data_IF_625063548047
#
_entry.id   IF_625063548047
#
_cell.length_a   1.000
_cell.length_b   1.000
_cell.length_c   1.000
_cell.angle_alpha   90.00
_cell.angle_beta   90.00
_cell.angle_gamma   90.00
#
_symmetry.space_group_name_H-M   'P 1'
#
loop_
_entity.id
_entity.type
_entity.pdbx_description
1 polymer ?
#
# COMPACT_ATOMS: atom_id res chain seq x y z
N UNK A 1 -9.95 20.54 3.76
CA UNK A 1 -9.21 18.80 3.84
C UNK A 1 -8.29 18.68 4.86
N UNK A 2 -8.51 17.93 6.39
CA UNK A 2 -7.27 18.36 7.39
C UNK A 2 -6.09 18.00 6.60
N UNK A 3 -4.66 18.45 7.38
CA UNK A 3 -3.66 18.19 6.80
C UNK A 3 -2.94 16.85 6.94
N UNK A 4 -4.05 16.20 7.96
CA UNK A 4 -3.61 14.49 8.63
C UNK A 4 -4.33 13.53 7.18
N UNK A 5 -5.56 13.82 6.41
CA UNK A 5 -6.08 13.60 5.60
C UNK A 5 -5.08 13.64 4.23
N UNK A 6 -4.73 15.31 4.08
CA UNK A 6 -3.77 14.67 2.63
C UNK A 6 -2.76 14.54 2.57
N UNK A 7 -1.97 14.00 4.38
CA UNK A 7 -1.05 13.21 4.52
C UNK A 7 -1.08 11.85 4.05
N UNK A 8 -1.98 11.32 4.50
CA UNK A 8 -2.64 9.69 4.20
C UNK A 8 -2.82 9.61 2.67
N UNK A 9 -3.38 10.23 1.91
CA UNK A 9 -3.79 10.41 0.82
C UNK A 9 -2.52 10.71 -0.18
N UNK A 10 -1.49 11.56 0.54
CA UNK A 10 0.41 11.27 -0.49
C UNK A 10 0.60 10.20 -0.45
N UNK A 11 0.43 9.24 0.68
CA UNK A 11 1.29 7.66 0.69
C UNK A 11 0.15 6.85 -0.23
N UNK A 12 -0.92 6.61 -0.09
CA UNK A 12 -1.69 6.18 -0.32
C UNK A 12 -1.59 6.08 -2.12
N UNK A 13 -1.66 7.51 -2.78
CA UNK A 13 -1.01 8.02 -4.19
C UNK A 13 0.12 7.22 -4.25
N UNK A 14 0.83 7.25 -3.34
CA UNK A 14 2.59 6.63 -3.65
C UNK A 14 2.36 5.15 -4.13
N UNK A 15 1.71 4.59 -3.48
CA UNK A 15 1.46 3.06 -3.10
C UNK A 15 0.34 2.64 -4.59
N UNK A 16 -0.07 3.62 -5.14
CA UNK A 16 -0.67 3.55 -6.61
C UNK A 16 -0.06 3.61 -7.42
N UNK A 17 1.13 4.40 -7.48
CA UNK A 17 2.06 4.57 -8.43
C UNK A 17 2.93 3.89 -8.66
N UNK A 18 2.97 2.54 -7.70
CA UNK A 18 3.78 1.61 -7.97
C UNK A 18 2.84 0.84 -8.68
N UNK A 19 3.70 -0.22 -8.77
CA UNK A 19 3.66 -1.56 -10.20
C UNK A 19 2.14 -2.17 -9.42
N UNK A 20 1.52 -1.78 -8.42
CA UNK A 20 1.15 -2.43 -7.27
C UNK A 20 -0.52 -3.78 -7.89
N UNK A 21 -0.69 -3.52 -8.76
CA UNK A 21 -1.72 -4.82 -9.23
C UNK A 21 -0.67 -6.03 -9.57
N UNK A 22 0.57 -5.82 -10.42
CA UNK A 22 1.71 -7.01 -10.61
C UNK A 22 2.19 -7.04 -9.32
N UNK A 23 2.50 -6.61 -8.40
CA UNK A 23 2.84 -6.67 -7.02
C UNK A 23 2.21 -7.57 -6.46
N UNK A 24 0.52 -7.54 -6.29
CA UNK A 24 -1.06 -8.00 -6.02
C UNK A 24 -0.71 -9.60 -6.44
N UNK A 25 -0.99 -9.57 -7.92
CA UNK A 25 -1.06 -10.86 -8.90
C UNK A 25 0.14 -11.80 -8.58
N UNK A 26 1.38 -11.09 -8.53
CA UNK A 26 2.69 -12.20 -7.92
C UNK A 26 2.74 -12.75 -6.46
N UNK A 27 2.05 -11.82 -5.97
CA UNK A 27 2.20 -12.47 -4.01
C UNK A 27 1.84 -13.62 -3.71
N UNK A 28 1.98 -14.56 -3.15
CA UNK A 28 1.36 -15.53 -2.23
C UNK A 28 -0.01 -15.29 -1.24
N UNK A 29 0.32 -14.05 -0.55
CA UNK A 29 -0.20 -13.14 0.60
C UNK A 29 0.03 -11.93 1.02
N UNK A 30 -1.54 -11.61 1.66
CA UNK A 30 -1.46 -9.79 1.51
C UNK A 30 0.10 -9.48 2.43
N UNK A 31 1.09 -10.13 3.29
CA UNK A 31 1.60 -9.67 3.79
C UNK A 31 3.53 -9.65 3.06
N UNK A 32 3.25 -10.77 2.03
CA UNK A 32 4.11 -10.80 0.85
C UNK A 32 3.99 -9.10 0.14
N UNK A 33 2.81 -8.98 -0.61
CA UNK A 33 2.37 -8.03 -1.08
C UNK A 33 2.95 -6.39 0.11
N UNK A 34 2.29 -6.63 0.99
CA UNK A 34 2.56 -5.52 1.70
C UNK A 34 4.26 -5.08 2.17
N UNK A 35 5.12 -6.23 2.19
CA UNK A 35 6.69 -5.90 2.48
C UNK A 35 7.43 -5.40 1.22
N UNK A 36 6.49 -6.18 -0.28
CA UNK A 36 7.48 -5.23 -1.22
C UNK A 36 6.64 -3.81 -1.52
N UNK A 37 5.92 -3.44 -1.08
CA UNK A 37 5.39 -2.01 -1.21
C UNK A 37 6.26 -0.85 -0.58
N UNK A 38 6.58 -1.53 0.96
CA UNK A 38 6.95 -0.83 1.73
C UNK A 38 8.49 -0.81 1.57
N UNK A 39 9.04 -2.10 1.02
CA UNK A 39 10.88 -1.77 0.78
C UNK A 39 10.74 -0.84 -0.43
N UNK A 40 9.48 -0.92 -1.47
CA UNK A 40 9.81 -0.04 -2.68
C UNK A 40 10.02 1.41 -2.48
N UNK A 41 9.08 2.19 -1.88
CA UNK A 41 8.52 3.10 -1.34
C UNK A 41 9.77 3.82 -0.28
N UNK A 42 10.95 2.61 0.11
CA UNK A 42 11.50 2.58 1.18
C UNK A 42 11.09 3.35 2.62
N UNK A 43 9.64 3.40 3.06
CA UNK A 43 9.24 3.90 3.89
C UNK A 43 9.79 3.73 5.10
N UNK A 44 10.31 4.64 6.35
CA UNK A 44 10.76 4.32 7.64
C UNK A 44 9.98 4.56 9.11
N UNK A 45 8.84 5.49 8.48
CA UNK A 45 7.87 5.67 9.75
C UNK A 45 7.30 4.58 9.76
N UNK A 46 6.72 4.15 10.84
CA UNK A 46 5.77 3.06 11.48
C UNK A 46 4.41 4.02 11.16
N UNK A 47 4.06 4.80 10.88
CA UNK A 47 2.98 5.77 10.29
C UNK A 47 2.60 5.27 9.00
N UNK A 48 3.63 5.99 8.09
CA UNK A 48 3.99 5.67 6.71
C UNK A 48 3.00 4.00 6.39
N UNK A 49 4.22 3.55 6.91
CA UNK A 49 3.69 1.86 6.71
C UNK A 49 2.94 1.22 7.14
N UNK A 50 2.06 1.89 8.31
CA UNK A 50 0.75 1.61 8.70
C UNK A 50 -0.60 2.32 7.40
N UNK A 51 -0.14 3.34 7.12
CA UNK A 51 -1.21 3.65 5.83
C UNK A 51 -0.76 2.63 4.65
N UNK A 52 0.38 2.82 4.14
CA UNK A 52 0.96 1.97 2.86
C UNK A 52 0.10 0.45 2.85
N UNK A 53 0.18 -0.32 4.16
CA UNK A 53 -0.26 -1.55 4.28
C UNK A 53 -1.58 -1.75 4.61
N UNK A 54 -2.30 -0.58 4.68
CA UNK A 54 -3.40 -0.51 5.21
C UNK A 54 -4.40 -0.78 3.97
N UNK A 55 -3.86 0.36 3.15
CA UNK A 55 -4.17 0.56 1.47
C UNK A 55 -4.03 -0.40 0.27
N UNK A 56 -2.90 -1.45 0.58
CA UNK A 56 -2.42 -2.52 -0.18
C UNK A 56 -3.37 -3.89 0.16
N UNK A 57 -3.74 -3.54 1.80
CA UNK A 57 -4.81 -4.64 2.04
C UNK A 57 -6.09 -4.44 1.57
N UNK A 58 -6.79 -3.07 1.44
CA UNK A 58 -7.91 -2.64 0.76
C UNK A 58 -7.90 -3.09 -0.54
N UNK A 59 -6.88 -3.23 -1.46
CA UNK A 59 -6.46 -3.15 -2.84
C UNK A 59 -6.68 -4.96 -3.06
N UNK A 60 -5.61 -5.59 -2.12
CA UNK A 60 -5.65 -7.16 -2.27
C UNK A 60 -7.06 -7.91 -2.53
N UNK A 61 -7.78 -7.30 -0.66
CA UNK A 61 -8.98 -7.76 -0.97
C UNK A 61 -9.75 -7.12 -2.23
N UNK A 62 -9.88 -6.12 -2.66
CA UNK A 62 -10.86 -5.74 -4.24
C UNK A 62 -10.26 -6.98 -5.29
N UNK A 63 -8.89 -7.24 -5.23
CA UNK A 63 -8.52 -7.79 -6.35
C UNK A 63 -8.23 -9.48 -6.08
N UNK A 64 -9.11 -9.82 -4.98
CA UNK A 64 -8.88 -11.56 -4.98
C UNK A 64 -10.42 -11.89 -4.28
N UNK A 65 -11.60 -10.91 -4.54
CA UNK A 65 -12.65 -10.81 -4.50
C UNK A 65 -13.25 -10.47 -5.74
N UNK A 66 -13.15 -10.50 -6.99
CA UNK A 66 -13.88 -10.24 -8.04
C UNK A 66 -13.40 -12.02 -8.70
#
# INVERSE_FOLDING_TARGET
>A
MSKIKNYIMDIEEQVMSTDLENIISESEDISEAQSIVVDLLELKSNFDIDIAKTYVAECFNEFHYV
#
